data_IF_136969205928
#
_entry.id   IF_136969205928
#
_cell.length_a   1.000
_cell.length_b   1.000
_cell.length_c   1.000
_cell.angle_alpha   90.00
_cell.angle_beta   90.00
_cell.angle_gamma   90.00
#
_symmetry.space_group_name_H-M   'P 1'
#
loop_
_entity.id
_entity.type
_entity.pdbx_description
1 polymer ?
#
# COMPACT_ATOMS: atom_id res chain seq x y z
N UNK A 1 -27.11 -15.02 3.34
CA UNK A 1 -25.71 -15.65 4.76
C UNK A 1 -26.53 -16.59 5.08
N UNK A 2 -25.74 -18.11 4.86
CA UNK A 2 -25.45 -19.00 6.14
C UNK A 2 -23.74 -19.36 6.37
N UNK A 3 -23.81 -19.21 7.39
CA UNK A 3 -22.57 -20.22 8.44
C UNK A 3 -22.36 -21.33 8.06
N UNK A 4 -21.52 -22.06 7.51
CA UNK A 4 -21.11 -23.37 7.54
C UNK A 4 -19.90 -23.96 8.30
N UNK A 5 -20.02 -24.53 9.22
CA UNK A 5 -19.38 -24.82 9.97
C UNK A 5 -17.97 -26.23 9.96
N UNK A 6 -16.62 -26.33 10.42
CA UNK A 6 -15.44 -27.11 9.60
C UNK A 6 -16.22 -28.78 10.01
N UNK A 7 -16.03 -29.44 9.24
CA UNK A 7 -15.71 -30.75 9.87
C UNK A 7 -14.04 -30.59 10.17
N UNK A 8 -13.56 -31.60 10.76
CA UNK A 8 -11.99 -31.81 11.24
C UNK A 8 -11.95 -33.52 10.58
N UNK A 9 -10.27 -33.41 10.63
CA UNK A 9 -9.57 -34.19 10.16
C UNK A 9 -9.42 -34.77 8.78
N UNK A 10 -8.24 -34.37 7.74
CA UNK A 10 -7.24 -35.27 7.46
C UNK A 10 -5.54 -34.13 7.80
N UNK A 11 -5.00 -34.61 7.73
CA UNK A 11 -3.44 -34.36 8.16
C UNK A 11 -2.81 -33.71 7.24
N UNK A 12 -2.03 -32.61 7.62
CA UNK A 12 -0.39 -31.91 7.10
C UNK A 12 -1.41 -30.87 5.81
N UNK A 13 -0.09 -29.94 6.15
CA UNK A 13 -0.10 -28.64 5.15
C UNK A 13 -1.15 -27.48 5.22
N UNK A 14 -0.51 -26.74 5.60
CA UNK A 14 -0.90 -25.27 4.99
C UNK A 14 -2.80 -24.69 4.79
N UNK A 15 -3.16 -23.79 6.20
CA UNK A 15 -4.16 -22.71 6.00
C UNK A 15 -4.01 -21.69 5.22
N UNK A 16 -3.59 -21.82 4.30
CA UNK A 16 -3.90 -20.86 3.04
C UNK A 16 -5.54 -20.67 2.59
N UNK A 17 -5.88 -19.46 3.02
CA UNK A 17 -7.72 -18.94 2.38
C UNK A 17 -7.62 -19.16 1.00
N UNK A 18 -7.88 -20.83 0.33
CA UNK A 18 -8.05 -20.51 -0.80
C UNK A 18 -9.65 -19.46 -1.03
N UNK A 19 -9.69 -18.40 -1.65
CA UNK A 19 -11.20 -18.31 -2.07
C UNK A 19 -11.26 -18.81 -3.15
N UNK A 20 -12.73 -19.50 -3.19
CA UNK A 20 -13.09 -20.05 -4.27
C UNK A 20 -13.81 -19.17 -5.35
N UNK A 21 -13.94 -18.93 -6.50
CA UNK A 21 -14.42 -18.17 -7.30
C UNK A 21 -15.94 -18.79 -7.29
N UNK A 22 -16.72 -17.55 -6.85
CA UNK A 22 -18.33 -17.79 -7.07
C UNK A 22 -18.77 -17.16 -8.36
N UNK A 23 -18.85 -17.60 -9.56
CA UNK A 23 -19.61 -17.39 -10.60
C UNK A 23 -19.35 -16.08 -11.91
N UNK A 24 -19.34 -16.18 -12.53
CA UNK A 24 -19.74 -15.23 -14.10
C UNK A 24 -19.15 -13.51 -14.40
N UNK A 25 -17.91 -13.52 -13.26
CA UNK A 25 -17.26 -11.72 -14.10
C UNK A 25 -15.94 -12.25 -13.36
N UNK A 26 -15.60 -13.14 -13.03
CA UNK A 26 -14.38 -13.67 -12.63
C UNK A 26 -13.50 -14.29 -14.27
N UNK A 27 -14.27 -15.54 -14.85
CA UNK A 27 -13.76 -15.75 -16.04
C UNK A 27 -13.17 -15.33 -16.64
N UNK A 28 -13.44 -13.27 -17.35
CA UNK A 28 -13.07 -12.59 -18.46
C UNK A 28 -12.32 -12.03 -17.67
N UNK A 29 -11.75 -12.03 -16.50
CA UNK A 29 -10.62 -11.66 -15.77
C UNK A 29 -9.58 -12.02 -15.84
N UNK A 30 -9.71 -13.85 -16.01
CA UNK A 30 -8.83 -14.41 -16.21
C UNK A 30 -7.86 -14.90 -17.68
N UNK A 31 -9.26 -14.62 -18.62
CA UNK A 31 -9.37 -14.87 -19.84
C UNK A 31 -8.24 -13.92 -20.66
N UNK A 32 -8.43 -12.77 -20.17
CA UNK A 32 -7.71 -11.13 -20.49
C UNK A 32 -6.38 -11.39 -20.01
N UNK A 33 -6.00 -11.79 -19.37
CA UNK A 33 -4.90 -12.05 -18.72
C UNK A 33 -3.99 -12.64 -19.38
N UNK A 34 -4.38 -13.33 -20.47
CA UNK A 34 -3.56 -14.18 -21.05
C UNK A 34 -2.68 -13.88 -22.15
N UNK A 35 -1.20 -14.13 -21.25
CA UNK A 35 -0.02 -13.46 -22.31
C UNK A 35 0.19 -11.92 -21.31
N UNK A 36 -0.31 -11.75 -20.11
CA UNK A 36 0.25 -10.69 -19.47
C UNK A 36 1.57 -11.48 -18.51
N UNK A 37 2.97 -10.73 -18.80
CA UNK A 37 3.70 -11.42 -18.12
C UNK A 37 4.85 -10.13 -16.83
N UNK A 38 4.67 -10.52 -15.95
CA UNK A 38 5.43 -10.14 -14.89
C UNK A 38 6.51 -9.48 -15.21
N UNK A 39 7.15 -8.40 -15.36
CA UNK A 39 8.37 -8.21 -15.64
C UNK A 39 9.41 -8.06 -14.41
N UNK A 40 8.86 -7.72 -12.95
CA UNK A 40 8.79 -7.32 -11.68
C UNK A 40 8.37 -8.12 -10.80
N UNK A 41 9.11 -8.40 -9.81
CA UNK A 41 8.53 -9.01 -8.29
C UNK A 41 7.19 -8.23 -8.11
N UNK A 42 6.60 -8.54 -7.19
CA UNK A 42 5.88 -7.52 -6.45
C UNK A 42 4.95 -6.54 -7.19
N UNK A 43 5.28 -6.27 -8.54
CA UNK A 43 4.76 -5.09 -9.68
C UNK A 43 3.51 -4.43 -9.69
N UNK A 44 2.79 -3.79 -9.68
CA UNK A 44 1.66 -3.37 -10.28
C UNK A 44 1.44 -2.11 -11.10
N UNK A 45 0.35 -3.21 -12.10
CA UNK A 45 0.11 -2.66 -13.42
C UNK A 45 -1.59 -2.21 -13.64
N UNK A 46 -1.72 -1.83 -14.35
CA UNK A 46 -3.36 -1.00 -14.79
C UNK A 46 -3.99 -2.18 -15.88
N UNK A 47 -4.95 -2.02 -15.09
CA UNK A 47 -6.03 -3.47 -16.22
C UNK A 47 -6.13 -2.64 -17.35
N UNK A 48 -6.03 -3.45 -18.78
CA UNK A 48 -6.45 -2.84 -19.46
C UNK A 48 -7.78 -2.97 -20.00
N UNK A 49 -8.43 -1.33 -20.22
CA UNK A 49 -9.99 -1.35 -20.52
C UNK A 49 -10.77 -1.32 -19.20
N UNK A 50 -10.20 -1.17 -17.93
CA UNK A 50 -10.76 -1.26 -16.90
C UNK A 50 -10.10 -0.62 -15.44
N UNK A 51 -10.71 0.34 -15.49
CA UNK A 51 -9.89 1.58 -14.35
C UNK A 51 -10.46 1.36 -12.56
N UNK A 52 -10.82 0.73 -12.21
CA UNK A 52 -11.27 0.04 -11.21
C UNK A 52 -10.82 -1.56 -11.03
N UNK A 53 -9.98 -1.70 -11.61
CA UNK A 53 -9.02 -2.93 -11.88
C UNK A 53 -7.51 -2.89 -11.91
N UNK A 54 -6.84 -3.47 -11.34
CA UNK A 54 -5.34 -3.47 -11.40
C UNK A 54 -4.78 -4.94 -11.17
N UNK A 55 -3.78 -5.14 -11.53
CA UNK A 55 -2.65 -6.35 -11.65
C UNK A 55 -1.65 -6.25 -10.81
N UNK A 56 -1.58 -7.35 -9.89
CA UNK A 56 -0.68 -7.06 -8.97
C UNK A 56 0.41 -8.63 -9.45
N UNK A 57 1.17 -8.51 -9.74
CA UNK A 57 2.34 -9.41 -9.92
C UNK A 57 3.01 -9.99 -8.43
N UNK A 58 2.40 -11.15 -7.94
CA UNK A 58 2.65 -11.96 -6.91
C UNK A 58 3.89 -13.25 -7.44
N UNK A 59 4.89 -13.03 -7.10
CA UNK A 59 5.88 -13.82 -7.54
C UNK A 59 5.96 -13.89 -8.84
N UNK A 60 6.21 -13.44 -9.92
CA UNK A 60 6.13 -13.12 -10.87
C UNK A 60 4.47 -13.76 -11.67
N UNK A 61 3.69 -13.92 -10.89
CA UNK A 61 2.33 -14.53 -11.37
C UNK A 61 1.23 -13.41 -11.44
N UNK A 62 0.72 -13.29 -12.60
CA UNK A 62 -0.43 -12.09 -12.00
C UNK A 62 -1.84 -12.41 -11.84
N UNK A 63 -1.92 -11.25 -11.05
CA UNK A 63 -3.43 -11.31 -10.33
C UNK A 63 -4.03 -10.22 -10.46
N UNK A 64 -5.38 -10.48 -10.94
CA UNK A 64 -6.11 -8.96 -10.48
C UNK A 64 -6.76 -8.78 -9.45
N UNK A 65 -6.81 -7.85 -9.23
CA UNK A 65 -7.99 -7.13 -7.99
C UNK A 65 -8.43 -5.84 -9.13
N UNK A 66 -10.03 -5.65 -7.52
CA UNK A 66 -10.82 -4.99 -7.99
C UNK A 66 -10.55 -3.91 -6.67
N UNK A 67 -10.57 -2.75 -7.15
CA UNK A 67 -10.28 -1.49 -6.17
C UNK A 67 -11.94 -1.25 -5.39
N UNK A 68 -11.76 -1.30 -4.25
CA UNK A 68 -13.10 -1.23 -3.34
C UNK A 68 -14.10 0.41 -3.69
N UNK A 69 -14.66 0.20 -3.43
CA UNK A 69 -16.04 1.63 -2.74
C UNK A 69 -15.79 2.80 -4.24
N UNK A 70 -15.61 2.10 -5.57
CA UNK A 70 -15.69 2.89 -6.78
C UNK A 70 -14.23 3.45 -7.35
N UNK A 71 -13.50 3.33 -6.52
CA UNK A 71 -11.89 3.78 -6.75
C UNK A 71 -11.23 2.99 -7.68
N UNK A 72 -10.43 3.46 -8.24
CA UNK A 72 -9.93 3.10 -9.22
C UNK A 72 -8.31 3.04 -9.20
N UNK A 73 -7.56 2.78 -10.12
CA UNK A 73 -5.47 2.09 -9.73
C UNK A 73 -4.96 3.52 -10.31
N UNK A 74 -4.42 4.19 -9.89
CA UNK A 74 -3.10 5.22 -10.41
C UNK A 74 -2.13 4.25 -10.29
N UNK A 75 -1.51 4.41 -11.62
CA UNK A 75 0.06 4.02 -12.01
C UNK A 75 0.80 4.48 -11.40
N UNK A 76 1.34 6.05 -11.41
CA UNK A 76 2.29 6.60 -10.52
C UNK A 76 2.33 6.69 -9.26
N UNK A 77 0.68 6.26 -8.61
CA UNK A 77 1.26 6.07 -6.69
C UNK A 77 1.40 4.81 -6.09
N UNK A 78 1.43 3.78 -7.08
CA UNK A 78 1.25 2.35 -6.89
C UNK A 78 2.19 1.79 -5.97
N UNK A 79 2.92 2.87 -5.13
CA UNK A 79 4.06 2.47 -3.98
C UNK A 79 4.02 3.05 -2.90
N UNK A 80 2.94 4.19 -2.87
CA UNK A 80 3.12 4.90 -1.70
C UNK A 80 1.99 4.75 -0.50
N UNK A 81 1.88 3.62 -0.40
CA UNK A 81 1.04 2.61 0.59
C UNK A 81 -0.78 3.12 0.43
N UNK A 82 -1.13 3.58 -0.76
CA UNK A 82 -2.40 3.11 -1.37
C UNK A 82 -2.57 3.04 -2.87
N UNK A 83 -3.22 1.66 -3.30
CA UNK A 83 -3.11 1.55 -4.49
C UNK A 83 -4.62 2.16 -5.51
N UNK A 84 -5.27 2.39 -5.12
CA UNK A 84 -6.50 2.34 -5.55
C UNK A 84 -7.10 4.03 -4.94
N UNK A 85 -7.43 4.64 -5.97
CA UNK A 85 -7.60 6.30 -5.00
C UNK A 85 -8.79 6.56 -6.03
N UNK A 86 -10.22 7.89 -5.51
CA UNK A 86 -10.83 8.65 -6.16
C UNK A 86 -10.81 8.93 -7.75
N UNK A 87 -11.85 8.23 -8.17
CA UNK A 87 -11.42 9.02 -9.56
C UNK A 87 -11.26 10.70 -9.94
N UNK A 88 -11.88 11.29 -9.32
CA UNK A 88 -11.34 12.59 -9.34
C UNK A 88 -10.09 12.64 -9.23
N UNK A 89 -9.22 12.15 -8.84
CA UNK A 89 -7.75 12.01 -8.40
C UNK A 89 -7.11 11.55 -9.69
N UNK A 90 -7.32 10.16 -10.60
CA UNK A 90 -7.34 9.09 -10.81
C UNK A 90 -6.96 9.39 -12.57
N UNK A 91 -5.70 9.24 -13.34
CA UNK A 91 -6.02 9.98 -14.67
C UNK A 91 -6.31 8.70 -15.04
N UNK A 92 -6.89 7.56 -14.95
CA UNK A 92 -7.51 6.15 -15.32
C UNK A 92 -8.66 6.87 -16.91
N UNK A 93 -8.10 7.39 -17.84
CA UNK A 93 -9.00 7.82 -19.08
C UNK A 93 -8.99 6.13 -19.68
N UNK A 94 -10.23 5.86 -19.76
CA UNK A 94 -10.10 4.60 -20.65
C UNK A 94 -9.68 5.15 -22.12
N UNK A 95 -8.34 4.75 -22.57
CA UNK A 95 -7.86 4.47 -24.08
C UNK A 95 -6.92 5.62 -24.08
N UNK A 96 -6.72 6.45 -23.67
CA UNK A 96 -6.00 7.96 -23.90
C UNK A 96 -4.57 7.89 -22.57
N UNK A 97 -3.42 8.44 -23.82
CA UNK A 97 -2.19 8.64 -23.03
C UNK A 97 -1.73 9.59 -22.29
N UNK A 98 -2.47 11.11 -22.53
CA UNK A 98 -1.85 12.18 -22.16
C UNK A 98 -3.00 12.92 -20.54
N UNK A 99 -1.95 13.08 -19.29
CA UNK A 99 -2.54 13.89 -18.32
C UNK A 99 -2.77 14.93 -17.96
N UNK A 100 -3.88 15.82 -17.35
CA UNK A 100 -3.80 16.90 -16.90
C UNK A 100 -3.52 17.04 -15.25
N UNK A 101 -2.59 17.66 -14.92
CA UNK A 101 -2.08 16.90 -12.87
C UNK A 101 -3.34 18.55 -12.17
N UNK A 102 -3.94 17.87 -11.30
CA UNK A 102 -4.20 19.04 -9.97
C UNK A 102 -2.62 18.74 -8.66
N UNK A 103 -2.31 19.61 -8.46
CA UNK A 103 -1.06 19.69 -7.30
C UNK A 103 -1.08 19.35 -6.41
N UNK A 104 -2.30 18.94 -5.33
CA UNK A 104 -3.01 19.31 -3.67
C UNK A 104 -2.44 17.97 -3.33
N UNK A 105 -2.86 17.16 -3.81
CA UNK A 105 -2.92 15.49 -3.17
C UNK A 105 -0.98 14.51 -3.76
N UNK A 106 -0.10 15.00 -3.98
CA UNK A 106 0.88 14.76 -4.23
C UNK A 106 2.05 14.85 -2.85
N UNK A 107 1.72 15.75 -2.01
CA UNK A 107 2.42 16.04 -0.74
C UNK A 107 2.74 14.61 0.07
N UNK A 108 1.53 13.48 0.28
CA UNK A 108 1.25 12.57 1.81
C UNK A 108 2.38 11.43 0.66
N UNK A 109 2.42 10.93 -0.78
CA UNK A 109 2.25 10.08 -1.46
C UNK A 109 4.03 9.92 -1.66
N UNK A 110 4.83 11.22 -1.53
CA UNK A 110 6.29 11.84 -1.59
C UNK A 110 6.50 11.32 0.03
N UNK A 111 8.13 10.72 -0.62
CA UNK A 111 9.11 11.09 0.58
C UNK A 111 9.31 12.08 1.48
N UNK A 112 8.93 12.48 2.46
CA UNK A 112 9.40 13.64 3.07
C UNK A 112 10.91 14.03 3.48
N UNK A 113 11.18 14.92 3.87
CA UNK A 113 12.72 14.97 4.46
C UNK A 113 12.50 14.54 5.86
N UNK A 114 13.71 13.54 6.24
CA UNK A 114 13.79 13.04 7.73
C UNK A 114 14.18 13.95 8.17
N UNK A 115 13.75 15.16 8.69
CA UNK A 115 13.91 15.99 9.76
C UNK A 115 14.24 15.47 11.05
N UNK A 116 14.97 15.11 11.68
CA UNK A 116 15.67 14.62 13.18
C UNK A 116 15.60 16.01 13.60
N UNK A 117 14.66 16.23 14.66
CA UNK A 117 15.35 17.03 15.74
C UNK A 117 15.49 16.64 17.09
N UNK A 118 16.75 16.51 16.74
CA UNK A 118 18.11 16.50 17.51
C UNK A 118 17.71 17.09 18.86
N UNK A 119 17.43 17.17 20.04
CA UNK A 119 17.61 17.76 21.00
C UNK A 119 18.82 18.64 21.31
N UNK A 120 18.65 19.88 21.13
CA UNK A 120 19.92 20.77 21.31
C UNK A 120 21.12 19.89 22.43
N UNK A 121 20.99 19.48 22.96
CA UNK A 121 22.25 19.01 24.26
C UNK A 121 22.51 17.93 24.35
N UNK A 122 22.76 16.89 23.67
CA UNK A 122 23.58 15.75 23.53
C UNK A 122 24.49 15.40 22.50
N UNK A 123 25.36 14.97 22.56
CA UNK A 123 26.60 14.74 21.84
C UNK A 123 26.46 14.56 20.55
N UNK A 124 27.07 15.30 19.69
CA UNK A 124 26.45 15.06 18.23
C UNK A 124 27.65 14.71 17.23
N UNK A 125 27.81 13.19 17.67
CA UNK A 125 29.02 12.75 16.32
C UNK A 125 28.37 11.75 15.94
N UNK A 126 26.86 11.58 15.54
CA UNK A 126 26.18 10.94 14.20
C UNK A 126 24.44 11.59 14.58
N UNK A 127 23.90 12.01 13.44
CA UNK A 127 22.60 11.90 13.22
C UNK A 127 22.31 10.48 13.99
N UNK A 128 20.88 10.54 14.52
CA UNK A 128 20.51 9.40 15.01
C UNK A 128 19.06 9.37 13.66
N UNK A 129 19.77 8.88 12.52
CA UNK A 129 18.85 8.60 11.46
C UNK A 129 18.36 6.96 11.78
N UNK A 130 16.92 6.91 11.42
CA UNK A 130 15.95 5.89 11.91
C UNK A 130 16.66 4.67 10.71
N UNK A 131 17.51 3.85 11.89
CA UNK A 131 18.29 2.88 11.59
C UNK A 131 17.56 1.64 11.16
N UNK A 132 17.53 1.27 9.44
CA UNK A 132 16.85 0.28 9.12
C UNK A 132 17.31 -1.28 9.67
N UNK A 133 17.03 -1.56 10.18
CA UNK A 133 17.56 -2.93 11.06
C UNK A 133 17.23 -4.42 9.89
N UNK A 134 15.94 -3.61 9.70
CA UNK A 134 15.11 -4.98 8.94
C UNK A 134 14.53 -4.57 7.53
N UNK A 135 14.55 -4.71 6.29
CA UNK A 135 14.24 -5.40 5.10
C UNK A 135 12.41 -5.11 4.84
N UNK A 136 12.10 -3.84 4.53
CA UNK A 136 10.40 -3.38 4.34
C UNK A 136 9.87 -3.16 5.81
N UNK A 137 10.43 -2.72 6.50
CA UNK A 137 9.70 -2.54 8.20
C UNK A 137 9.78 -1.25 7.84
N UNK A 138 8.11 -1.56 9.26
CA UNK A 138 7.48 0.12 8.85
C UNK A 138 7.47 0.41 10.23
N UNK A 139 8.03 1.94 10.90
CA UNK A 139 8.15 1.94 12.34
C UNK A 139 7.13 3.90 12.33
N UNK A 140 6.95 4.02 13.35
CA UNK A 140 6.57 5.37 13.53
C UNK A 140 7.45 6.67 13.55
N UNK A 141 6.90 7.54 12.56
CA UNK A 141 8.21 9.00 12.92
C UNK A 141 8.54 9.32 14.13
N UNK A 142 9.44 10.28 14.37
CA UNK A 142 9.45 10.46 15.93
C UNK A 142 8.82 11.51 16.16
N UNK A 143 8.06 11.86 17.27
CA UNK A 143 7.50 13.46 17.95
C UNK A 143 5.97 13.27 17.12
N UNK A 144 5.71 12.10 15.99
CA UNK A 144 4.45 12.68 15.30
C UNK A 144 3.84 11.20 14.90
N UNK A 145 2.17 11.88 15.00
CA UNK A 145 1.06 10.35 14.60
C UNK A 145 0.86 10.30 13.00
N UNK A 146 1.19 11.57 12.29
CA UNK A 146 0.19 12.06 11.17
C UNK A 146 1.64 11.21 10.23
N UNK A 147 2.90 11.01 10.85
CA UNK A 147 3.97 10.14 9.77
C UNK A 147 4.35 8.59 10.27
N UNK A 148 5.07 8.43 9.34
CA UNK A 148 5.39 6.81 9.00
C UNK A 148 7.04 6.92 8.59
N UNK A 149 7.56 5.92 9.08
CA UNK A 149 9.12 5.60 8.15
C UNK A 149 9.09 4.34 7.62
N UNK A 150 9.05 3.63 6.39
CA UNK A 150 9.22 3.16 5.78
C UNK A 150 11.31 2.61 5.39
N UNK A 151 11.37 1.23 5.55
CA UNK A 151 12.52 1.13 5.07
C UNK A 151 12.29 0.06 3.79
N UNK A 152 13.10 1.13 2.64
CA UNK A 152 12.44 0.44 1.54
C UNK A 152 14.13 -0.42 1.20
N UNK A 153 14.17 -1.61 0.85
CA UNK A 153 16.18 -2.14 0.91
C UNK A 153 16.78 -1.55 1.95
N UNK A 154 16.63 -1.67 3.24
CA UNK A 154 17.25 -1.17 4.58
C UNK A 154 17.45 0.40 4.18
N UNK A 155 16.93 1.08 3.00
CA UNK A 155 17.17 2.81 3.31
C UNK A 155 15.73 3.37 3.57
N UNK A 156 15.93 3.94 4.87
CA UNK A 156 14.99 4.71 5.66
C UNK A 156 13.54 6.14 4.64
N UNK A 157 12.90 5.50 4.07
CA UNK A 157 11.69 7.01 3.77
C UNK A 157 10.95 7.09 4.57
N UNK A 158 10.49 8.18 4.34
CA UNK A 158 9.45 9.09 5.57
C UNK A 158 8.26 9.33 4.55
N UNK A 159 7.24 8.92 5.26
CA UNK A 159 5.48 9.45 4.55
C UNK A 159 4.90 9.84 5.32
N UNK A 160 3.92 10.89 4.94
CA UNK A 160 3.04 11.72 5.61
C UNK A 160 1.44 10.92 5.52
N UNK A 161 0.96 10.79 6.80
CA UNK A 161 -0.49 10.26 6.56
C UNK A 161 -1.17 11.44 5.74
N UNK A 162 -2.50 11.02 5.01
CA UNK A 162 -3.82 11.43 4.89
C UNK A 162 -3.82 12.60 6.13
N UNK A 163 -5.06 13.98 6.01
CA UNK A 163 -4.85 14.70 6.44
C UNK A 163 -6.03 13.75 7.41
N UNK A 164 -5.69 13.82 8.80
CA UNK A 164 -6.41 13.55 10.01
C UNK A 164 -6.24 11.76 10.26
N UNK A 165 -5.57 11.24 9.56
CA UNK A 165 -4.96 9.82 9.90
C UNK A 165 -3.60 9.60 10.78
N UNK A 166 -3.37 8.90 11.16
CA UNK A 166 -2.28 8.59 12.17
C UNK A 166 -2.05 7.10 11.53
N UNK A 167 -0.38 7.12 11.97
CA UNK A 167 -0.11 5.65 11.58
C UNK A 167 -0.34 4.85 12.46
N UNK A 168 -0.54 4.15 11.64
CA UNK A 168 -1.11 2.41 12.86
C UNK A 168 -0.09 1.40 12.25
N UNK A 169 0.51 0.79 13.64
CA UNK A 169 1.33 0.02 13.16
C UNK A 169 0.96 -1.31 12.41
N UNK A 170 -0.47 -1.70 12.46
CA UNK A 170 -1.12 -3.00 12.41
C UNK A 170 -1.64 -2.93 10.71
N UNK A 171 -1.07 -1.91 10.41
CA UNK A 171 -1.06 -1.39 8.85
C UNK A 171 -0.50 -2.17 8.13
N UNK A 172 -1.07 -2.99 7.39
CA UNK A 172 -0.10 -3.38 6.19
C UNK A 172 0.17 -2.85 4.68
N UNK A 173 0.94 -3.37 4.58
CA UNK A 173 1.57 -2.68 2.92
C UNK A 173 0.30 -2.80 2.17
N UNK A 174 -0.54 -2.58 1.44
CA UNK A 174 0.47 -0.68 0.92
C UNK A 174 0.20 -0.15 2.71
N UNK A 175 -0.84 0.00 3.30
CA UNK A 175 -1.93 1.81 3.43
C UNK A 175 -0.99 1.63 5.37
N UNK A 176 -0.45 2.06 6.09
CA UNK A 176 0.13 1.96 7.34
C UNK A 176 -0.89 3.31 8.25
N UNK A 177 -1.79 3.88 7.42
CA UNK A 177 -2.80 5.46 8.04
C UNK A 177 -3.98 4.59 8.26
N UNK A 178 -4.64 5.07 9.51
CA UNK A 178 -6.04 4.83 9.83
C UNK A 178 -6.48 5.81 10.37
N UNK A 179 -7.77 5.73 10.93
CA UNK A 179 -8.41 7.15 11.45
C UNK A 179 -7.92 6.45 13.76
N UNK A 180 -7.58 7.83 13.83
CA UNK A 180 -6.82 7.70 15.20
C UNK A 180 -7.30 7.00 16.32
N UNK A 181 -8.96 6.50 16.35
CA UNK A 181 -9.40 5.50 17.42
C UNK A 181 -8.89 4.42 16.59
N UNK A 182 -9.01 3.92 15.52
CA UNK A 182 -8.34 2.73 15.37
C UNK A 182 -6.70 2.43 15.30
N UNK A 183 -5.84 3.38 14.59
CA UNK A 183 -4.63 3.73 15.15
C UNK A 183 -3.67 3.82 16.32
N UNK A 184 -4.52 4.75 17.27
CA UNK A 184 -3.76 4.65 18.88
C UNK A 184 -3.23 5.08 18.87
N UNK A 185 -2.30 5.74 17.86
CA UNK A 185 -0.75 6.24 17.90
C UNK A 185 -0.74 7.81 19.03
N UNK A 186 0.55 6.95 19.65
CA UNK A 186 0.67 8.01 20.99
C UNK A 186 2.24 8.11 20.50
N UNK A 187 2.30 9.52 20.61
CA UNK A 187 3.56 10.23 20.68
C UNK A 187 4.81 9.76 20.80
N UNK A 188 5.98 9.33 20.39
CA UNK A 188 7.18 8.84 21.17
C UNK A 188 8.19 9.34 20.77
N UNK A 189 8.66 9.73 22.29
CA UNK A 189 9.75 10.99 22.21
C UNK A 189 10.86 9.97 22.08
N UNK A 190 12.17 10.70 21.79
CA UNK A 190 13.07 9.68 21.62
C UNK A 190 14.06 10.77 22.83
#
# INVERSE_FOLDING_TARGET
MRLVRPKKNDKNSDKRLEYLPTESSDEIVLSELSGFKCEKRNEFYAYPGKCDVYIQCMDYVPYAFICPDGLQFHEKMKYSGVVCYDASVVQCVPGTSEPVYYEEDYSYNKPIEIVLTVPKNEDTSKPQLPVCTMRNSVSQYPNRCDAYIYCQNYVPQAYRCPTGLHFNINGRWPNFCDYPSVAKCTVIGY
#
